data_IF_773308242962
#
_entry.id   IF_773308242962
#
_cell.length_a   1.000
_cell.length_b   1.000
_cell.length_c   1.000
_cell.angle_alpha   90.00
_cell.angle_beta   90.00
_cell.angle_gamma   90.00
#
_symmetry.space_group_name_H-M   'P 1'
#
loop_
_entity.id
_entity.type
_entity.pdbx_description
1 polymer ?
#
# COMPACT_ATOMS: atom_id res chain seq x y z
N UNK A 1 8.97 38.51 6.92
CA UNK A 1 8.24 37.52 6.84
C UNK A 1 8.47 37.21 5.92
N UNK A 2 9.36 35.94 5.44
CA UNK A 2 9.58 35.04 4.46
C UNK A 2 9.30 33.65 4.21
N UNK A 3 7.84 34.08 3.31
CA UNK A 3 6.88 32.75 2.83
C UNK A 3 7.89 31.23 2.15
N UNK A 4 9.82 32.10 2.37
CA UNK A 4 10.77 30.88 1.69
C UNK A 4 10.75 29.57 3.03
N UNK A 5 10.46 29.93 4.34
CA UNK A 5 10.25 28.67 4.99
C UNK A 5 9.58 27.98 5.03
N UNK A 6 8.22 27.85 4.80
CA UNK A 6 7.52 27.16 4.92
C UNK A 6 7.09 25.90 3.88
N UNK A 7 7.83 26.19 2.47
CA UNK A 7 7.93 25.05 1.08
C UNK A 7 8.93 24.18 1.22
N UNK A 8 9.92 24.13 2.39
CA UNK A 8 10.95 23.33 2.49
C UNK A 8 10.38 22.48 3.78
N UNK A 9 9.50 22.24 4.37
CA UNK A 9 9.16 20.93 5.61
C UNK A 9 8.38 20.19 4.47
N UNK A 10 7.56 19.95 3.38
CA UNK A 10 6.65 19.11 3.08
C UNK A 10 7.44 18.42 1.56
N UNK A 11 8.92 18.29 1.68
CA UNK A 11 9.56 17.71 0.58
C UNK A 11 10.49 16.73 1.25
N UNK A 12 10.02 15.43 1.63
CA UNK A 12 9.25 14.46 0.71
C UNK A 12 8.69 13.32 1.23
N UNK A 13 7.12 12.68 1.71
CA UNK A 13 6.65 12.04 2.09
C UNK A 13 6.24 11.35 1.25
N UNK A 14 6.24 11.29 -0.29
CA UNK A 14 5.68 10.62 -1.45
C UNK A 14 6.49 9.41 -1.47
N UNK A 15 5.55 8.17 -1.07
CA UNK A 15 5.94 7.27 -1.52
C UNK A 15 6.46 6.79 -2.81
N UNK A 16 7.68 6.13 -2.42
CA UNK A 16 8.92 5.88 -4.05
C UNK A 16 7.72 5.30 -5.32
N UNK A 17 8.00 5.61 -6.50
CA UNK A 17 6.64 5.19 -7.21
C UNK A 17 7.09 3.80 -7.63
N UNK A 18 8.45 3.39 -7.73
CA UNK A 18 9.07 1.95 -7.67
C UNK A 18 7.79 1.26 -6.40
N UNK A 19 7.85 1.63 -5.39
CA UNK A 19 7.31 0.88 -4.25
C UNK A 19 5.65 1.05 -4.23
N UNK A 20 5.06 1.94 -4.74
CA UNK A 20 3.44 1.96 -5.39
C UNK A 20 3.51 0.78 -6.61
N UNK A 21 4.12 1.14 -7.46
CA UNK A 21 4.26 -0.30 -8.73
C UNK A 21 4.35 -1.77 -7.69
N UNK A 22 5.26 -1.63 -7.07
CA UNK A 22 4.89 -3.23 -6.40
C UNK A 22 4.34 -3.74 -5.05
N UNK A 23 3.58 -2.78 -4.84
CA UNK A 23 2.48 -2.61 -3.97
C UNK A 23 1.24 -3.42 -4.76
N UNK A 24 1.17 -2.47 -5.89
CA UNK A 24 -0.20 -2.72 -7.09
C UNK A 24 0.31 -4.34 -7.77
N UNK A 25 1.40 -4.20 -7.86
CA UNK A 25 2.03 -5.71 -8.27
C UNK A 25 1.49 -6.91 -7.55
N UNK A 26 1.68 -6.73 -6.02
CA UNK A 26 1.37 -7.61 -5.37
C UNK A 26 -0.25 -7.85 -5.15
N UNK A 27 -1.12 -6.72 -5.65
CA UNK A 27 -2.80 -6.63 -4.95
C UNK A 27 -2.95 -8.04 -5.82
N UNK A 28 -2.57 -7.03 -7.92
CA UNK A 28 -3.03 -7.65 -8.97
C UNK A 28 -2.68 -9.39 -8.62
N UNK A 29 -1.80 -9.84 -8.36
CA UNK A 29 -0.97 -11.45 -8.29
C UNK A 29 -1.60 -12.18 -6.99
N UNK A 30 -1.98 -11.64 -6.24
CA UNK A 30 -2.75 -12.03 -4.94
C UNK A 30 -3.96 -12.47 -5.34
N UNK A 31 -4.05 -13.93 -5.12
CA UNK A 31 -5.67 -14.31 -5.93
C UNK A 31 -6.60 -13.49 -4.85
N UNK A 32 -7.66 -13.56 -5.68
CA UNK A 32 -8.71 -12.62 -4.90
C UNK A 32 -9.48 -13.51 -3.77
N UNK A 33 -9.63 -14.91 -4.15
CA UNK A 33 -9.91 -15.72 -3.15
C UNK A 33 -9.05 -16.08 -2.13
N UNK A 34 -8.08 -15.77 -1.74
CA UNK A 34 -7.09 -15.96 -0.62
C UNK A 34 -7.33 -14.12 0.05
N UNK A 35 -7.88 -13.31 -0.92
CA UNK A 35 -7.86 -12.07 -0.08
C UNK A 35 -9.15 -11.91 0.46
N UNK A 36 -10.33 -12.44 -0.07
CA UNK A 36 -12.14 -12.79 -0.02
C UNK A 36 -12.26 -13.20 0.89
N UNK A 37 -11.60 -14.51 1.70
CA UNK A 37 -12.05 -14.88 2.78
C UNK A 37 -11.10 -14.01 4.38
N UNK A 38 -10.80 -13.34 3.67
CA UNK A 38 -10.03 -12.53 4.77
C UNK A 38 -10.94 -11.11 5.39
N UNK A 39 -10.81 -10.62 6.79
CA UNK A 39 -11.32 -9.27 7.02
C UNK A 39 -10.56 -8.28 6.61
N UNK A 40 -10.88 -7.20 6.33
CA UNK A 40 -9.80 -5.99 5.91
C UNK A 40 -8.71 -6.16 6.34
N UNK A 41 -8.63 -6.15 7.60
CA UNK A 41 -7.45 -5.88 8.50
C UNK A 41 -6.43 -7.16 8.25
N UNK A 42 -6.85 -8.24 7.95
CA UNK A 42 -5.95 -9.99 7.84
C UNK A 42 -5.65 -9.60 6.23
N UNK A 43 -6.51 -8.83 5.32
CA UNK A 43 -5.74 -8.79 3.80
C UNK A 43 -4.85 -7.60 4.19
N UNK A 44 -4.97 -6.34 4.50
CA UNK A 44 -3.75 -5.79 4.78
C UNK A 44 -2.59 -6.21 5.41
N UNK A 45 -2.79 -7.23 6.29
CA UNK A 45 -1.43 -7.42 7.06
C UNK A 45 -0.65 -8.28 5.89
N UNK A 46 -1.79 -9.24 4.84
CA UNK A 46 -1.07 -10.16 3.81
C UNK A 46 -0.50 -9.44 2.91
N UNK A 47 -1.31 -8.48 2.40
CA UNK A 47 -0.60 -7.55 1.52
C UNK A 47 0.79 -7.20 2.26
N UNK A 48 0.80 -6.32 2.92
CA UNK A 48 2.36 -5.94 3.65
C UNK A 48 3.54 -6.77 3.83
N UNK A 49 3.03 -7.95 4.08
CA UNK A 49 3.89 -9.28 4.81
C UNK A 49 4.26 -9.73 3.07
N UNK A 50 3.86 -9.69 1.88
CA UNK A 50 3.98 -10.07 0.95
C UNK A 50 5.07 -9.46 -0.07
N UNK A 51 4.55 -7.59 0.59
CA UNK A 51 5.42 -6.65 -0.02
C UNK A 51 6.85 -6.27 0.77
N UNK A 52 6.55 -7.02 1.91
CA UNK A 52 7.89 -6.56 2.73
C UNK A 52 8.64 -7.96 2.43
N UNK A 53 8.42 -8.98 1.94
CA UNK A 53 8.96 -10.42 1.31
C UNK A 53 10.00 -10.04 0.03
N UNK A 54 9.59 -8.99 -0.52
CA UNK A 54 10.12 -8.90 -2.35
C UNK A 54 10.77 -7.43 -2.26
N UNK A 55 10.62 -6.67 -1.08
CA UNK A 55 11.97 -5.55 -0.74
C UNK A 55 11.63 -5.24 0.96
N UNK A 56 13.11 -5.32 1.32
CA UNK A 56 13.34 -4.71 2.48
C UNK A 56 12.99 -3.23 3.26
N UNK A 57 11.77 -3.14 3.55
CA UNK A 57 11.22 -1.70 3.86
C UNK A 57 11.63 -1.45 4.64
N UNK A 58 11.95 0.06 5.35
CA UNK A 58 12.68 0.39 6.76
C UNK A 58 11.25 0.72 7.24
N UNK A 59 11.19 0.98 8.58
CA UNK A 59 10.20 0.90 9.38
C UNK A 59 9.40 2.23 9.01
N UNK A 60 9.45 3.23 8.63
CA UNK A 60 8.97 4.65 8.18
C UNK A 60 8.34 4.18 6.51
N UNK A 61 8.94 3.47 5.90
CA UNK A 61 8.01 2.81 4.74
C UNK A 61 7.14 2.13 5.01
N UNK A 62 7.36 1.36 5.64
CA UNK A 62 6.23 0.16 6.02
C UNK A 62 5.12 0.75 7.09
N UNK A 63 5.24 1.77 7.77
CA UNK A 63 4.01 2.55 8.02
C UNK A 63 3.34 3.51 7.39
N UNK A 64 4.13 3.53 6.31
CA UNK A 64 3.70 4.26 4.75
C UNK A 64 3.23 3.78 4.34
N UNK A 65 3.05 2.11 3.30
CA UNK A 65 2.48 1.42 2.95
C UNK A 65 2.28 0.81 3.58
N UNK A 66 1.86 0.57 4.81
CA UNK A 66 0.26 0.20 5.63
C UNK A 66 -0.86 1.23 5.89
N UNK A 67 -0.64 2.56 5.93
CA UNK A 67 -1.57 3.25 5.80
C UNK A 67 -2.16 3.54 4.42
N UNK A 68 -1.15 3.44 3.27
CA UNK A 68 -1.96 3.66 1.96
C UNK A 68 -2.32 2.55 1.48
N UNK A 69 -2.44 1.43 2.12
CA UNK A 69 -3.44 -0.06 2.12
C UNK A 69 -4.68 0.40 2.22
N UNK A 70 -4.60 0.87 3.97
CA UNK A 70 -5.55 0.90 4.76
C UNK A 70 -6.77 2.40 3.89
N UNK A 71 -5.69 3.37 3.44
CA UNK A 71 -6.73 4.30 2.75
C UNK A 71 -7.14 3.77 1.00
N UNK A 72 -6.76 2.71 0.35
CA UNK A 72 -7.41 2.15 -0.59
C UNK A 72 -8.01 0.96 -0.53
N UNK A 73 -8.13 0.36 0.81
CA UNK A 73 -8.80 -0.94 1.29
C UNK A 73 -10.09 -1.42 0.62
N UNK A 74 -10.77 -0.09 0.13
CA UNK A 74 -12.17 -0.28 -0.57
C UNK A 74 -11.79 -0.44 -1.98
N UNK A 75 -10.70 0.30 -3.04
CA UNK A 75 -10.32 -0.04 -3.88
C UNK A 75 -9.61 -1.50 -4.00
N UNK A 76 -9.31 -1.94 -3.37
CA UNK A 76 -8.37 -2.97 -3.41
C UNK A 76 -9.59 -4.35 -3.21
N UNK A 77 -10.04 -3.66 -2.55
CA UNK A 77 -11.56 -5.04 -2.41
C UNK A 77 -12.59 -4.90 -4.05
N UNK A 78 -12.85 -3.64 -4.72
CA UNK A 78 -13.27 -3.78 -5.83
C UNK A 78 -12.82 -4.78 -6.72
N UNK A 79 -11.54 -4.46 -7.02
CA UNK A 79 -10.44 -4.93 -7.32
C UNK A 79 -10.25 -6.55 -7.60
N UNK A 80 -10.58 -6.90 -6.27
CA UNK A 80 -10.28 -8.24 -5.70
C UNK A 80 -11.46 -8.76 -5.74
N UNK A 81 -13.14 -8.59 -5.91
CA UNK A 81 -14.03 -8.54 -6.52
C UNK A 81 -14.50 -8.71 -8.30
N UNK A 82 -13.70 -7.80 -8.85
CA UNK A 82 -13.22 -7.71 -10.42
C UNK A 82 -12.51 -8.93 -10.70
N UNK A 83 -11.40 -9.49 -10.25
CA UNK A 83 -10.61 -10.73 -10.21
C UNK A 83 -11.29 -11.77 -10.35
N UNK A 84 -12.32 -12.20 -9.33
CA UNK A 84 -13.18 -13.10 -9.08
C UNK A 84 -14.68 -13.76 -10.02
N UNK A 85 -14.75 -12.56 -10.87
CA UNK A 85 -15.57 -12.78 -12.17
C UNK A 85 -15.24 -13.48 -13.32
#
# INVERSE_FOLDING_TARGET
MDESSQVLFLRDGRMDTSLLRLIWSVVEETPAAHLRRKGERDRMRLLLKKIDSRVILSPQERSQVQQYLMERSALIQEICLEQAM
#
